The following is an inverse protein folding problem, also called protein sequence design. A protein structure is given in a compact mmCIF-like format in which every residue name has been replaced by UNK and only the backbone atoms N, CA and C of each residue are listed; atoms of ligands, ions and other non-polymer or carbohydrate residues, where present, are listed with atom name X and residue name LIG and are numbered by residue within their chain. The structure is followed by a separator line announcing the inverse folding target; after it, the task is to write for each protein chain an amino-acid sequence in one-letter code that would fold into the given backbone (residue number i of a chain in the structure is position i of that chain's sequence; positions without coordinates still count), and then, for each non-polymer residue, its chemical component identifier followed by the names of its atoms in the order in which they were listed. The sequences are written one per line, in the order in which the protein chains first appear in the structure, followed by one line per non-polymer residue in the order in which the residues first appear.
data_IF_907460011239
#
_entry.id   IF_907460011239
#
_cell.length_a   1.000
_cell.length_b   1.000
_cell.length_c   1.000
_cell.angle_alpha   90.00
_cell.angle_beta   90.00
_cell.angle_gamma   90.00
#
_symmetry.space_group_name_H-M   'P 1'
#
loop_
_entity.id
_entity.type
_entity.pdbx_description
1 polymer ?
#
# COMPACT_ATOMS: atom_id res chain seq x y z
N UNK A 1 8.96 -20.79 -6.74
CA UNK A 1 7.97 -19.82 -5.84
C UNK A 1 8.30 -18.91 -5.54
N UNK A 2 8.43 -17.73 -5.04
CA UNK A 2 8.91 -16.63 -3.89
C UNK A 2 8.61 -17.28 -2.91
N UNK A 3 9.87 -16.66 -1.65
CA UNK A 3 9.51 -16.70 -0.42
C UNK A 3 8.22 -15.89 0.08
N UNK A 4 7.34 -16.20 0.77
CA UNK A 4 6.35 -15.58 1.02
C UNK A 4 6.39 -14.83 2.59
N UNK A 5 7.67 -15.58 2.96
CA UNK A 5 7.80 -15.12 4.15
C UNK A 5 8.62 -13.60 4.43
N UNK A 6 9.42 -13.39 3.53
CA UNK A 6 10.18 -11.70 3.00
C UNK A 6 9.31 -10.90 3.32
N UNK A 7 9.51 -9.60 3.77
CA UNK A 7 8.52 -8.56 4.02
C UNK A 7 9.22 -7.53 3.64
N UNK A 8 8.44 -7.01 2.69
CA UNK A 8 9.31 -5.63 2.38
C UNK A 8 9.77 -4.47 3.30
N UNK A 9 9.88 -4.57 4.20
CA UNK A 9 10.87 -4.49 5.44
C UNK A 9 12.03 -4.93 5.02
N UNK A 10 12.18 -6.17 5.54
CA UNK A 10 13.35 -6.62 5.19
C UNK A 10 14.21 -6.58 3.87
N UNK A 11 12.98 -6.49 2.77
CA UNK A 11 13.37 -6.49 1.46
C UNK A 11 14.08 -4.67 0.86
N UNK A 12 13.46 -3.88 0.93
CA UNK A 12 13.46 -2.56 1.39
C UNK A 12 13.07 -1.83 2.18
N UNK A 13 13.82 -1.66 3.34
CA UNK A 13 13.22 -0.33 4.31
C UNK A 13 12.93 0.84 4.12
N UNK A 14 13.74 1.34 3.05
CA UNK A 14 13.77 2.53 2.67
C UNK A 14 12.23 2.86 2.05
N UNK A 15 11.12 1.31 1.04
CA UNK A 15 10.43 1.91 1.00
C UNK A 15 9.53 1.79 1.49
N UNK A 16 9.62 0.70 2.55
CA UNK A 16 8.58 0.46 3.82
C UNK A 16 8.40 1.84 4.64
N UNK A 17 9.77 2.75 4.98
CA UNK A 17 9.44 3.65 6.13
C UNK A 17 8.67 4.60 5.08
N UNK A 18 8.88 5.05 3.59
CA UNK A 18 7.88 6.18 2.60
C UNK A 18 6.66 5.49 2.50
N UNK A 19 5.80 3.95 2.28
CA UNK A 19 4.31 3.40 2.44
C UNK A 19 4.19 4.20 4.18
N UNK A 20 4.46 4.16 4.85
CA UNK A 20 4.25 4.14 6.51
C UNK A 20 4.11 6.01 6.65
N UNK A 21 4.62 6.75 6.01
CA UNK A 21 5.03 8.25 5.91
C UNK A 21 3.86 8.85 5.34
N UNK A 22 3.60 8.09 4.12
CA UNK A 22 2.10 8.17 3.16
C UNK A 22 1.03 8.08 3.96
N UNK A 23 0.80 6.86 4.14
CA UNK A 23 -0.33 6.43 4.96
C UNK A 23 -0.38 7.08 6.41
N UNK A 24 0.61 7.63 6.96
CA UNK A 24 0.40 8.68 8.10
C UNK A 24 -0.32 10.09 7.68
N UNK A 25 0.72 10.58 6.42
CA UNK A 25 0.07 11.78 5.72
C UNK A 25 -1.50 11.83 5.55
N UNK A 26 -1.68 10.70 5.23
CA UNK A 26 -3.20 10.91 4.54
C UNK A 26 -3.85 10.58 5.83
N UNK A 27 -4.23 10.18 6.75
CA UNK A 27 -4.57 10.06 8.36
C UNK A 27 -4.56 11.29 9.32
N UNK A 28 -3.17 12.34 9.35
CA UNK A 28 -3.07 13.16 9.50
C UNK A 28 -3.44 14.42 9.48
N UNK A 29 -4.04 14.60 8.03
CA UNK A 29 -4.88 15.88 7.26
C UNK A 29 -6.41 15.77 6.54
N UNK A 30 -7.20 16.53 6.71
CA UNK A 30 -8.48 16.28 5.66
C UNK A 30 -7.92 16.81 4.24
N UNK A 31 -8.40 15.72 4.00
CA UNK A 31 -8.23 15.03 2.09
C UNK A 31 -9.08 16.35 1.50
N UNK A 32 -8.99 17.48 0.84
CA UNK A 32 -10.11 18.36 0.21
C UNK A 32 -9.71 17.85 -1.40
N UNK A 33 -9.25 17.03 -1.69
CA UNK A 33 -9.01 17.13 -2.94
C UNK A 33 -10.40 16.24 -3.66
N UNK A 34 -11.26 16.83 -4.54
CA UNK A 34 -12.31 16.18 -4.85
C UNK A 34 -12.58 15.26 -5.98
N UNK A 35 -11.26 14.75 -6.60
CA UNK A 35 -10.67 13.58 -7.11
C UNK A 35 -10.51 12.58 -6.56
N UNK A 36 -9.86 13.05 -5.56
CA UNK A 36 -8.84 11.81 -4.41
C UNK A 36 -9.95 11.10 -3.45
N UNK A 37 -9.97 9.70 -3.21
CA UNK A 37 -10.78 8.88 -2.20
C UNK A 37 -10.18 7.64 -1.64
N UNK A 38 -10.10 7.63 -0.33
CA UNK A 38 -9.58 6.12 0.23
C UNK A 38 -10.59 4.67 -0.62
N UNK A 39 -9.74 3.85 -1.32
CA UNK A 39 -9.89 2.84 -1.42
C UNK A 39 -10.58 2.06 -0.26
N UNK A 40 -11.40 1.18 -0.50
CA UNK A 40 -11.36 0.24 0.29
C UNK A 40 -10.73 -1.49 0.97
N UNK A 41 -10.64 -1.65 1.93
CA UNK A 41 -9.64 -2.77 1.82
C UNK A 41 -9.98 -3.70 1.03
N UNK A 42 -10.97 -4.11 0.75
CA UNK A 42 -11.17 -5.61 -0.23
C UNK A 42 -10.77 -5.25 -1.46
N UNK A 43 -10.72 -3.66 -2.34
CA UNK A 43 -9.97 -3.23 -3.48
C UNK A 43 -8.63 -3.61 -3.70
N UNK A 44 -8.16 -2.99 -2.25
CA UNK A 44 -6.46 -3.38 -2.32
C UNK A 44 -6.12 -5.03 -2.00
N UNK A 45 -7.23 -5.66 -1.66
CA UNK A 45 -6.60 -7.24 -1.69
C UNK A 45 -6.79 -7.61 -3.18
N UNK A 46 -7.59 -6.79 -3.83
CA UNK A 46 -7.79 -7.66 -5.33
C UNK A 46 -6.61 -6.95 -6.17
N UNK A 47 -6.20 -5.61 -5.74
CA UNK A 47 -5.29 -5.62 -6.74
C UNK A 47 -3.60 -6.52 -6.04
N UNK A 48 -3.74 -6.86 -4.89
CA UNK A 48 -2.68 -7.96 -4.71
C UNK A 48 -2.72 -9.28 -5.10
N UNK A 49 -3.70 -9.45 -6.00
CA UNK A 49 -3.81 -11.06 -6.18
C UNK A 49 -3.51 -11.93 -7.54
N UNK A 50 -3.87 -13.01 -7.94
CA UNK A 50 -2.84 -13.21 -8.72
C UNK A 50 -3.32 -13.07 -10.33
N UNK A 51 -4.29 -11.59 -10.52
CA UNK A 51 -4.66 -10.92 -11.37
C UNK A 51 -3.67 -10.31 -11.66
N UNK A 52 -2.44 -10.18 -11.30
CA UNK A 52 -1.42 -9.16 -11.89
C UNK A 52 -0.19 -10.12 -11.84
N UNK A 53 -0.38 -11.43 -12.08
CA UNK A 53 0.50 -12.28 -12.46
C UNK A 53 0.50 -12.11 -14.15
N UNK A 54 -0.64 -11.74 -15.03
CA UNK A 54 -0.88 -11.45 -16.23
C UNK A 54 -1.90 -10.46 -16.96
#
# INVERSE_FOLDING_TARGET
MYDTSLTLAEFDPTLATALQKEQRRQEDHVELIASENYASPLVMAIQNSVFTNK
#
